data_IF_377424181990
#
_entry.id   IF_377424181990
#
_cell.length_a   1.000
_cell.length_b   1.000
_cell.length_c   1.000
_cell.angle_alpha   90.00
_cell.angle_beta   90.00
_cell.angle_gamma   90.00
#
_symmetry.space_group_name_H-M   'P 1'
#
loop_
_entity.id
_entity.type
_entity.pdbx_description
1 polymer ?
#
# COMPACT_ATOMS: atom_id res chain seq x y z
N UNK A 1 -20.18 1.13 -0.42
CA UNK A 1 -19.46 1.38 0.66
C UNK A 1 -18.47 2.97 0.84
N UNK A 2 -19.19 3.81 1.70
CA UNK A 2 -18.24 5.02 1.77
C UNK A 2 -16.78 5.04 2.22
N UNK A 3 -15.85 4.99 1.59
CA UNK A 3 -14.62 5.10 1.60
C UNK A 3 -14.54 6.56 3.46
N UNK A 4 -14.73 6.19 4.07
CA UNK A 4 -14.53 7.15 5.07
C UNK A 4 -13.31 8.61 4.73
N UNK A 5 -13.65 9.48 5.56
CA UNK A 5 -12.65 10.87 5.28
C UNK A 5 -11.09 10.53 5.35
N UNK A 6 -10.92 9.56 6.19
CA UNK A 6 -9.43 8.61 6.32
C UNK A 6 -8.73 8.50 5.48
N UNK A 7 -9.41 6.84 5.28
CA UNK A 7 -9.01 6.30 4.16
C UNK A 7 -8.67 6.95 2.66
N UNK A 8 -9.46 8.06 2.59
CA UNK A 8 -9.11 8.96 1.38
C UNK A 8 -7.95 9.99 1.51
N UNK A 9 -7.65 10.41 2.70
CA UNK A 9 -6.32 10.90 3.59
C UNK A 9 -5.29 10.28 3.35
N UNK A 10 -5.23 9.00 3.93
CA UNK A 10 -4.49 8.15 3.72
C UNK A 10 -4.03 7.76 2.49
N UNK A 11 -4.95 7.18 1.74
CA UNK A 11 -4.42 7.03 0.09
C UNK A 11 -3.67 8.18 -0.44
N UNK A 12 -4.19 9.12 -0.65
CA UNK A 12 -3.41 10.49 -0.84
C UNK A 12 -1.63 10.69 -0.29
N UNK A 13 -1.47 10.47 0.86
CA UNK A 13 -0.34 10.70 1.36
C UNK A 13 0.71 9.56 1.28
N UNK A 14 0.36 8.37 1.53
CA UNK A 14 0.53 6.77 0.86
C UNK A 14 1.20 7.07 -0.42
N UNK A 15 0.60 7.58 -1.75
CA UNK A 15 0.49 7.69 -2.75
C UNK A 15 1.89 8.48 -3.17
N UNK A 16 1.96 9.89 -2.78
CA UNK A 16 3.16 10.80 -2.58
C UNK A 16 4.32 10.35 -1.99
N UNK A 17 4.26 9.75 -0.92
CA UNK A 17 5.30 8.67 -0.16
C UNK A 17 5.89 7.46 -1.37
N UNK A 18 4.71 6.99 -1.17
CA UNK A 18 5.37 5.48 -2.86
C UNK A 18 6.15 6.28 -3.79
N UNK A 19 5.19 7.23 -4.52
CA UNK A 19 5.58 8.11 -5.66
C UNK A 19 7.23 8.46 -5.73
N UNK A 20 7.22 9.13 -4.50
CA UNK A 20 8.66 9.62 -4.33
C UNK A 20 9.96 8.60 -4.21
N UNK A 21 9.82 7.18 -4.21
CA UNK A 21 10.88 6.03 -4.32
C UNK A 21 10.20 5.54 -4.98
N UNK A 22 9.80 5.83 -6.11
CA UNK A 22 9.51 5.07 -7.43
C UNK A 22 8.53 3.71 -7.13
N UNK A 23 7.57 3.46 -6.40
CA UNK A 23 6.36 3.12 -6.29
C UNK A 23 4.98 3.68 -6.54
N UNK A 24 4.37 2.68 -7.78
CA UNK A 24 2.98 3.67 -8.01
C UNK A 24 2.03 2.59 -7.01
N UNK A 25 0.80 3.12 -6.41
CA UNK A 25 -0.34 2.63 -6.54
C UNK A 25 -1.45 2.25 -7.55
N UNK A 26 -1.12 0.58 -7.96
CA UNK A 26 -2.01 0.18 -9.12
C UNK A 26 -1.10 0.67 -10.55
N UNK A 27 -0.21 0.21 -10.58
CA UNK A 27 0.92 0.99 -11.44
C UNK A 27 1.19 -0.51 -12.16
N UNK A 28 2.02 -0.86 -13.03
CA UNK A 28 1.83 -2.12 -13.94
C UNK A 28 3.35 -2.62 -13.88
N UNK A 29 4.12 -1.87 -13.34
CA UNK A 29 5.80 -2.50 -12.94
C UNK A 29 5.95 -3.74 -11.74
N UNK A 30 6.51 -4.66 -12.11
CA UNK A 30 6.64 -6.04 -11.09
C UNK A 30 6.53 -5.08 -9.13
N UNK A 31 6.91 -4.24 -8.88
CA UNK A 31 7.22 -3.69 -7.68
C UNK A 31 6.43 -2.69 -7.22
N UNK A 32 5.39 -2.20 -8.39
CA UNK A 32 4.47 -1.48 -7.91
C UNK A 32 3.82 -2.46 -7.11
N UNK A 33 2.98 -1.10 -6.10
CA UNK A 33 1.54 -2.11 -5.43
C UNK A 33 -0.23 -1.94 -6.37
N UNK A 34 -1.12 -3.48 -6.57
CA UNK A 34 -1.80 -3.03 -6.72
C UNK A 34 -2.95 -3.32 -5.42
N UNK A 35 -3.97 -2.54 -4.87
CA UNK A 35 -4.72 -2.31 -3.37
C UNK A 35 -5.91 -2.42 -3.94
N UNK A 36 -6.18 -3.61 -3.25
CA UNK A 36 -7.58 -3.83 -3.09
C UNK A 36 -8.51 -3.79 -2.02
N UNK A 37 -7.89 -3.37 -0.88
CA UNK A 37 -8.72 -2.95 -0.27
C UNK A 37 -8.34 -1.57 0.75
N UNK A 38 -9.13 -0.58 0.86
CA UNK A 38 -8.95 0.71 1.18
C UNK A 38 -8.59 0.89 2.67
N UNK A 39 -8.70 0.20 3.55
CA UNK A 39 -8.16 0.17 4.87
C UNK A 39 -6.63 -0.19 4.93
N UNK A 40 -5.98 -0.47 3.89
CA UNK A 40 -4.34 -0.63 3.92
C UNK A 40 -3.49 0.40 4.77
N UNK A 41 -4.31 1.45 4.36
CA UNK A 41 -2.92 2.29 4.68
C UNK A 41 -3.46 2.49 6.60
N UNK A 42 -4.77 2.55 6.59
CA UNK A 42 -4.94 2.45 8.17
C UNK A 42 -4.06 1.60 8.49
N UNK A 43 -4.46 0.08 8.37
CA UNK A 43 -3.64 -0.55 8.59
C UNK A 43 -2.20 -0.77 9.19
N UNK A 44 -1.49 -0.28 7.95
CA UNK A 44 -0.26 0.27 8.10
C UNK A 44 0.44 1.42 9.34
N UNK A 45 -0.83 2.61 9.26
CA UNK A 45 -0.48 3.63 9.94
C UNK A 45 -0.49 3.13 11.57
N UNK A 46 -1.66 2.22 11.84
CA UNK A 46 -1.77 2.07 12.89
C UNK A 46 -1.10 0.68 13.63
N UNK A 47 -0.29 -0.77 12.48
CA UNK A 47 0.62 -1.16 13.11
C UNK A 47 1.27 -1.39 12.50
N UNK A 48 2.09 -0.58 12.00
CA UNK A 48 3.24 -0.39 11.05
C UNK A 48 3.66 -1.85 10.34
N UNK A 49 4.80 -2.39 10.21
CA UNK A 49 5.38 -3.38 9.41
C UNK A 49 4.55 -4.56 10.00
N UNK A 50 3.68 -4.64 10.69
CA UNK A 50 2.85 -6.21 11.06
C UNK A 50 2.11 -5.91 10.07
N UNK A 51 1.42 -4.84 10.48
CA UNK A 51 -0.11 -3.82 9.40
C UNK A 51 0.33 -4.20 7.96
N UNK A 52 1.24 -3.73 7.51
CA UNK A 52 1.63 -4.18 6.46
C UNK A 52 1.94 -5.56 6.29
N UNK A 53 2.48 -6.61 6.77
CA UNK A 53 2.26 -8.23 6.71
C UNK A 53 1.13 -9.00 6.74
N UNK A 54 0.23 -8.14 7.62
CA UNK A 54 -0.99 -8.54 8.12
C UNK A 54 -1.77 -8.75 6.34
N UNK A 55 -1.49 -6.99 6.12
CA UNK A 55 -2.55 -6.99 5.45
C UNK A 55 -1.93 -7.78 3.52
N UNK A 56 -1.25 -8.34 3.46
CA UNK A 56 -0.53 -8.81 2.25
C UNK A 56 -1.30 -10.17 2.72
N UNK A 57 -1.07 -10.65 3.82
CA UNK A 57 -1.44 -12.26 4.12
C UNK A 57 -3.47 -12.54 3.94
N UNK A 58 -3.80 -10.78 4.30
CA UNK A 58 -4.76 -11.19 4.20
C UNK A 58 -5.48 -10.99 2.80
N UNK A 59 -4.76 -10.35 1.67
CA UNK A 59 -5.00 -9.94 0.34
C UNK A 59 -5.50 -8.85 -0.03
N UNK A 60 -5.19 -7.90 1.02
CA UNK A 60 -5.50 -6.86 0.72
C UNK A 60 -4.70 -5.87 -0.08
N UNK A 61 -3.44 -5.98 -0.67
CA UNK A 61 -2.80 -5.60 -1.70
C UNK A 61 -2.05 -6.57 -1.80
N UNK A 62 -1.52 -6.77 -3.58
CA UNK A 62 -0.27 -7.45 -4.00
C UNK A 62 0.38 -6.82 -4.78
N UNK A 63 1.63 -7.60 -4.66
CA UNK A 63 3.01 -6.91 -5.51
C UNK A 63 3.42 -8.31 -6.16
N UNK A 64 3.37 -7.92 -7.63
CA UNK A 64 4.29 -9.27 -8.17
C UNK A 64 5.59 -10.01 -7.81
N UNK A 65 6.37 -8.99 -7.60
CA UNK A 65 8.07 -8.71 -7.18
C UNK A 65 7.88 -7.83 -5.80
N UNK A 66 7.79 -8.89 -4.62
CA UNK A 66 7.81 -7.80 -3.35
C UNK A 66 9.31 -7.94 -3.08
N UNK A 67 10.14 -8.48 -3.50
CA UNK A 67 11.45 -8.25 -3.16
C UNK A 67 12.28 -7.18 -3.78
N UNK A 68 11.78 -6.76 -4.85
CA UNK A 68 12.17 -5.33 -5.39
C UNK A 68 11.67 -4.58 -5.08
N UNK A 69 10.23 -4.57 -4.72
CA UNK A 69 9.34 -3.58 -3.35
C UNK A 69 10.49 -2.86 -2.69
N UNK A 70 10.64 -3.68 -1.30
CA UNK A 70 11.60 -3.77 -0.16
C UNK A 70 12.84 -3.07 -0.69
N UNK A 71 13.50 -3.29 -1.84
CA UNK A 71 14.48 -2.40 -2.46
C UNK A 71 14.43 -1.07 -2.82
N UNK A 72 13.28 -0.36 -2.58
CA UNK A 72 12.62 0.89 -3.01
C UNK A 72 12.55 1.67 -1.84
N UNK A 73 12.28 0.43 -0.42
CA UNK A 73 11.65 1.42 0.90
C UNK A 73 12.59 1.14 1.96
#
# INVERSE_FOLDING_TARGET
MKISMLNKILIDKYSEFLESIDVEINGNRPWDLTVHNPDLFKSILFNGSLGFGESYMKGWFDCERLDLFFEKV
#
